data_IF_152000636282
#
_entry.id   IF_152000636282
#
_cell.length_a   1.000
_cell.length_b   1.000
_cell.length_c   1.000
_cell.angle_alpha   90.00
_cell.angle_beta   90.00
_cell.angle_gamma   90.00
#
_symmetry.space_group_name_H-M   'P 1'
#
loop_
_entity.id
_entity.type
_entity.pdbx_description
1 polymer ?
#
# COMPACT_ATOMS: atom_id res chain seq x y z
N UNK A 1 5.65 8.68 11.49
CA UNK A 1 4.90 7.84 12.16
C UNK A 1 5.34 6.57 12.29
N UNK A 2 5.76 6.08 13.48
CA UNK A 2 6.07 4.92 14.10
C UNK A 2 5.33 3.90 13.76
N UNK A 3 5.80 2.73 13.79
CA UNK A 3 4.70 1.14 13.81
C UNK A 3 5.42 -0.04 15.02
N UNK A 4 4.93 -0.09 15.94
CA UNK A 4 4.85 -1.15 16.71
C UNK A 4 4.54 -2.11 16.76
N UNK A 5 4.82 -3.24 16.65
CA UNK A 5 4.22 -5.01 16.47
C UNK A 5 4.60 -5.31 17.63
N UNK A 6 3.56 -6.00 18.18
CA UNK A 6 3.93 -6.72 19.71
C UNK A 6 3.11 -8.39 19.60
N UNK A 7 3.66 -9.46 19.50
CA UNK A 7 3.32 -10.54 19.50
C UNK A 7 2.47 -10.88 18.33
N UNK A 8 2.74 -10.48 17.65
CA UNK A 8 1.57 -11.30 16.30
C UNK A 8 1.77 -12.29 15.66
N UNK A 9 0.52 -12.75 15.73
CA UNK A 9 0.47 -14.09 15.84
C UNK A 9 -0.79 -14.75 14.49
N UNK A 10 -0.81 -15.44 13.48
CA UNK A 10 -1.75 -15.77 12.44
C UNK A 10 -1.30 -17.13 12.19
N UNK A 11 -2.71 -17.83 12.05
CA UNK A 11 -2.44 -18.97 11.52
C UNK A 11 -3.61 -19.11 10.16
N UNK A 12 -3.44 -20.25 8.94
CA UNK A 12 -4.34 -20.24 7.98
C UNK A 12 -4.60 -21.83 8.16
N UNK A 13 -5.52 -22.69 8.46
CA UNK A 13 -5.66 -24.16 9.21
C UNK A 13 -4.22 -24.40 10.03
N UNK A 14 -3.69 -25.60 9.22
CA UNK A 14 -3.02 -25.78 9.79
C UNK A 14 -1.48 -25.29 10.28
N UNK A 15 -1.60 -24.56 9.11
CA UNK A 15 -0.29 -23.49 8.55
C UNK A 15 -0.71 -22.15 9.73
N UNK A 16 0.76 -22.13 10.16
CA UNK A 16 0.93 -20.94 11.44
C UNK A 16 2.21 -20.37 10.33
N UNK A 17 1.42 -19.32 9.93
CA UNK A 17 2.10 -17.45 8.79
C UNK A 17 2.97 -16.80 9.87
N UNK A 18 2.59 -16.45 10.96
CA UNK A 18 3.40 -16.01 11.40
C UNK A 18 2.75 -15.97 13.43
N UNK A 19 4.21 -16.20 14.14
CA UNK A 19 4.06 -17.22 14.83
C UNK A 19 4.87 -15.79 16.57
N UNK A 20 4.06 -15.47 17.24
CA UNK A 20 4.55 -14.30 18.06
C UNK A 20 5.52 -13.29 17.17
N UNK A 21 5.47 -12.75 16.30
CA UNK A 21 6.60 -11.60 15.39
C UNK A 21 6.33 -10.16 16.32
N UNK A 22 7.55 -10.02 16.52
CA UNK A 22 7.52 -8.88 17.45
C UNK A 22 8.50 -7.41 16.59
N UNK A 23 8.33 -6.71 16.04
CA UNK A 23 9.36 -5.78 15.90
C UNK A 23 8.75 -3.80 15.67
N UNK A 24 9.78 -3.15 15.85
CA UNK A 24 9.73 -1.56 15.78
C UNK A 24 10.45 -1.13 14.60
N UNK A 25 9.52 0.22 14.05
CA UNK A 25 9.77 0.50 12.55
C UNK A 25 9.13 1.99 13.58
N UNK A 26 11.22 2.65 13.28
CA UNK A 26 10.80 4.18 13.31
C UNK A 26 9.97 5.08 12.71
N UNK A 27 9.59 6.48 13.36
CA UNK A 27 9.18 7.20 12.16
C UNK A 27 10.39 8.00 10.83
N UNK A 28 10.23 7.39 9.86
CA UNK A 28 10.90 8.33 8.46
C UNK A 28 12.28 6.83 8.46
N UNK A 29 12.01 5.90 9.21
CA UNK A 29 12.75 4.68 8.63
C UNK A 29 12.56 3.34 7.54
N UNK A 30 13.33 3.21 6.82
CA UNK A 30 13.17 2.25 5.68
C UNK A 30 13.44 1.17 5.75
N UNK A 31 12.32 0.14 6.16
CA UNK A 31 12.88 -1.42 6.41
C UNK A 31 12.47 -2.40 5.14
N UNK A 32 13.44 -3.62 5.17
CA UNK A 32 13.51 -4.73 4.57
C UNK A 32 13.30 -5.79 5.52
N UNK A 33 12.54 -6.70 4.83
CA UNK A 33 11.66 -7.87 5.43
C UNK A 33 12.33 -8.70 4.59
N UNK A 34 13.16 -9.56 4.85
CA UNK A 34 14.22 -10.00 3.97
C UNK A 34 13.76 -12.11 4.68
N UNK A 35 13.63 -12.80 3.78
CA UNK A 35 13.76 -14.38 3.93
C UNK A 35 13.25 -14.62 2.97
N UNK A 36 13.12 -16.58 2.60
CA UNK A 36 12.43 -17.07 1.76
C UNK A 36 11.02 -16.82 1.54
N UNK A 37 10.60 -17.51 0.39
CA UNK A 37 9.16 -17.58 -0.02
C UNK A 37 8.28 -18.08 0.78
N UNK A 38 7.37 -17.86 1.57
CA UNK A 38 6.30 -18.42 2.29
C UNK A 38 6.40 -18.09 3.84
N UNK A 39 7.69 -17.23 4.43
CA UNK A 39 7.81 -17.41 5.71
C UNK A 39 6.96 -16.14 6.46
N UNK A 40 6.06 -15.50 5.91
CA UNK A 40 5.11 -14.81 6.07
C UNK A 40 5.68 -13.67 5.85
N UNK A 41 6.06 -12.39 5.10
CA UNK A 41 6.25 -11.30 4.84
C UNK A 41 5.32 -10.51 4.59
N UNK A 42 4.26 -11.26 3.32
CA UNK A 42 3.25 -10.76 2.83
C UNK A 42 2.12 -10.66 3.83
N UNK A 43 1.92 -11.72 4.65
CA UNK A 43 0.93 -11.72 5.83
C UNK A 43 1.10 -10.70 6.49
N UNK A 44 2.56 -10.62 7.15
CA UNK A 44 2.70 -9.17 8.28
C UNK A 44 2.61 -8.17 7.33
N UNK A 45 3.08 -7.76 6.63
CA UNK A 45 2.63 -6.53 5.42
C UNK A 45 1.08 -6.26 5.79
N UNK A 46 0.23 -7.24 4.91
CA UNK A 46 -1.34 -7.11 4.91
C UNK A 46 -1.75 -6.84 6.48
N UNK A 47 -1.20 -7.49 7.55
CA UNK A 47 -1.80 -6.96 8.93
C UNK A 47 -1.44 -5.90 9.30
N UNK A 48 -0.14 -5.34 8.94
CA UNK A 48 0.29 -3.73 9.15
C UNK A 48 -0.49 -2.74 8.40
N UNK A 49 -1.07 -3.75 7.16
CA UNK A 49 -2.00 -2.41 6.54
C UNK A 49 -3.57 -2.24 6.89
N UNK A 50 -4.01 -3.48 7.93
CA UNK A 50 -5.04 -3.62 7.77
C UNK A 50 -6.32 -4.74 6.80
N UNK A 51 -5.47 -4.81 5.85
CA UNK A 51 -5.93 -6.07 4.97
C UNK A 51 -6.35 -7.17 5.17
N UNK A 52 -5.36 -8.14 6.51
CA UNK A 52 -6.10 -9.22 7.33
C UNK A 52 -5.54 -9.27 8.43
N UNK A 53 -6.33 -9.81 9.12
CA UNK A 53 -6.64 -9.59 10.91
C UNK A 53 -5.27 -10.40 11.44
N UNK A 54 -4.77 -10.30 12.10
CA UNK A 54 -4.02 -10.80 13.09
C UNK A 54 -5.04 -11.68 14.32
N UNK A 55 -4.68 -13.22 14.66
CA UNK A 55 -5.40 -14.33 15.33
C UNK A 55 -5.00 -13.73 16.56
N UNK A 56 -3.81 -13.18 17.20
CA UNK A 56 -3.27 -12.30 18.38
C UNK A 56 -2.52 -11.27 18.66
N UNK A 57 -2.07 -10.10 19.21
CA UNK A 57 -0.83 -10.07 19.46
C UNK A 57 -1.61 -8.42 19.08
N UNK A 58 -0.89 -6.78 18.78
CA UNK A 58 -0.88 -5.91 18.68
C UNK A 58 -0.08 -5.06 17.33
N UNK A 59 -1.06 -4.38 16.87
CA UNK A 59 -0.28 -3.32 16.06
C UNK A 59 -0.78 -1.55 16.22
N UNK A 60 0.25 -0.88 16.30
CA UNK A 60 0.46 0.45 16.91
C UNK A 60 0.56 0.92 15.82
N UNK A 61 0.46 2.49 15.62
CA UNK A 61 0.58 3.56 14.72
C UNK A 61 0.73 4.35 15.64
N UNK A 62 2.31 5.10 15.69
CA UNK A 62 2.72 6.46 16.74
C UNK A 62 1.87 6.35 18.07
N UNK A 63 2.30 5.57 18.75
CA UNK A 63 1.49 4.89 20.11
C UNK A 63 0.32 4.75 19.88
N UNK A 64 -0.44 5.31 19.24
CA UNK A 64 -2.10 4.65 19.18
C UNK A 64 -2.44 3.18 18.60
N UNK A 65 -2.97 2.19 19.07
CA UNK A 65 -3.59 0.96 18.67
C UNK A 65 -4.53 0.83 17.83
N UNK A 66 -4.15 0.39 16.66
CA UNK A 66 -4.89 0.11 15.21
C UNK A 66 -5.40 -1.11 15.08
N UNK A 67 -4.96 -2.16 15.97
CA UNK A 67 -4.95 -3.88 15.94
C UNK A 67 -6.46 -3.77 14.87
N UNK A 68 -7.78 -2.92 15.16
CA UNK A 68 -9.02 -3.40 14.81
C UNK A 68 -9.37 -1.85 14.22
N UNK A 69 -8.64 -1.14 13.59
CA UNK A 69 -8.98 -0.02 13.08
C UNK A 69 -9.13 -0.70 11.56
N UNK A 70 -10.25 -0.30 10.67
CA UNK A 70 -10.41 -0.35 9.36
C UNK A 70 -9.79 -0.16 8.24
N UNK A 71 -9.28 -0.69 7.89
CA UNK A 71 -7.82 -0.60 6.55
C UNK A 71 -8.17 1.36 6.05
N UNK A 72 -9.49 1.61 5.84
CA UNK A 72 -9.46 2.79 5.35
C UNK A 72 -9.41 4.02 6.09
N UNK A 73 -9.12 3.57 8.03
CA UNK A 73 -8.84 5.08 8.71
C UNK A 73 -7.27 4.28 9.16
N UNK A 74 -6.96 3.60 8.72
CA UNK A 74 -5.32 3.47 8.72
C UNK A 74 -4.02 4.50 8.20
N UNK A 75 -4.90 5.13 7.07
CA UNK A 75 -4.09 5.77 6.54
C UNK A 75 -2.49 5.45 5.99
N UNK A 76 -2.60 4.11 5.42
CA UNK A 76 -1.51 3.62 4.83
C UNK A 76 -1.51 3.13 3.50
N UNK A 77 -0.57 3.32 2.93
CA UNK A 77 -0.28 3.21 1.34
C UNK A 77 0.30 1.87 0.98
N UNK A 78 -0.23 0.46 0.52
CA UNK A 78 -0.11 -0.20 0.46
C UNK A 78 -0.10 -0.85 -1.19
N UNK A 79 1.49 -1.30 -1.87
CA UNK A 79 1.45 -1.26 -2.85
C UNK A 79 1.84 -3.20 -3.00
N UNK A 80 0.72 -3.87 -4.13
CA UNK A 80 0.70 -5.11 -4.15
C UNK A 80 1.52 -5.87 -4.84
N UNK A 81 1.42 -6.43 -5.12
CA UNK A 81 2.59 -7.67 -5.42
C UNK A 81 2.66 -7.76 -6.66
N UNK A 82 1.05 -7.75 -7.45
CA UNK A 82 0.61 -7.86 -8.66
C UNK A 82 0.32 -6.22 -9.21
N UNK A 83 0.79 -5.24 -8.75
CA UNK A 83 0.09 -3.75 -8.52
C UNK A 83 -1.14 -3.62 -8.44
N UNK A 84 -2.04 -4.63 -8.92
CA UNK A 84 -3.76 -3.84 -8.47
C UNK A 84 -4.00 -2.67 -9.42
N UNK A 85 -3.61 -2.48 -10.67
CA UNK A 85 -3.67 -1.42 -11.51
C UNK A 85 -5.09 -1.59 -12.24
N UNK A 86 -5.94 -0.68 -12.10
CA UNK A 86 -7.12 -0.74 -12.83
C UNK A 86 -7.31 -0.53 -14.53
N UNK A 87 -7.22 -2.37 -14.50
CA UNK A 87 -6.91 -2.88 -16.61
C UNK A 87 -7.93 -1.62 -17.64
N UNK A 88 -9.32 -1.43 -17.15
CA UNK A 88 -9.89 -0.57 -18.27
C UNK A 88 -9.72 0.99 -17.68
N UNK A 89 -8.85 1.20 -17.38
CA UNK A 89 -8.33 2.88 -17.09
C UNK A 89 -6.70 2.83 -17.54
N UNK A 90 -6.95 4.48 -18.09
CA UNK A 90 -5.54 4.96 -18.34
C UNK A 90 -4.87 4.67 -17.29
N UNK A 91 -3.23 4.95 -17.17
CA UNK A 91 -2.22 5.27 -16.44
C UNK A 91 -2.43 6.50 -15.91
N UNK A 92 -2.94 7.68 -16.84
CA UNK A 92 -3.42 8.88 -16.11
C UNK A 92 -4.89 8.59 -15.04
N UNK A 93 -5.61 7.82 -15.32
CA UNK A 93 -6.85 7.78 -14.27
C UNK A 93 -6.87 6.71 -13.34
N UNK A 94 -5.33 5.94 -13.41
CA UNK A 94 -5.05 5.21 -12.35
C UNK A 94 -4.68 5.42 -11.31
N UNK A 95 -3.83 6.63 -11.57
CA UNK A 95 -3.16 8.00 -10.57
C UNK A 95 -4.26 8.86 -9.61
N UNK A 96 -4.93 9.28 -10.89
CA UNK A 96 -6.36 10.05 -11.20
C UNK A 96 -7.03 9.52 -9.75
N UNK A 97 -7.56 8.17 -9.38
CA UNK A 97 -8.28 7.71 -9.10
C UNK A 97 -8.75 7.87 -7.53
N UNK A 98 -6.80 7.97 -6.51
CA UNK A 98 -7.33 8.13 -5.65
C UNK A 98 -7.51 9.43 -4.96
N UNK A 99 -7.11 10.52 -5.84
CA UNK A 99 -8.23 11.84 -5.85
C UNK A 99 -9.58 12.35 -6.00
N UNK A 100 -10.12 11.22 -7.22
CA UNK A 100 -11.36 11.43 -7.43
C UNK A 100 -12.23 11.05 -6.88
N UNK A 101 -11.85 10.19 -5.89
CA UNK A 101 -12.98 9.22 -5.47
C UNK A 101 -13.12 9.76 -3.40
N UNK A 102 -12.13 10.95 -3.18
CA UNK A 102 -12.64 11.48 -2.51
C UNK A 102 -13.73 12.48 -1.63
N UNK A 103 -14.01 12.75 -0.60
CA UNK A 103 -15.49 13.64 -0.77
C UNK A 103 -15.54 15.16 -1.47
N UNK A 104 -16.43 15.32 -2.26
CA UNK A 104 -16.87 16.64 -2.93
C UNK A 104 -15.96 17.79 -2.31
N UNK A 105 -15.84 18.07 -0.25
CA UNK A 105 -15.52 19.23 -0.05
C UNK A 105 -13.79 19.21 0.13
N UNK A 106 -13.22 17.52 -0.33
CA UNK A 106 -11.52 17.39 -0.37
C UNK A 106 -11.25 17.18 -1.81
N UNK A 107 -11.94 16.96 -2.80
CA UNK A 107 -11.47 16.87 -3.92
C UNK A 107 -10.64 17.82 -4.49
N UNK A 108 -9.42 18.13 -5.23
CA UNK A 108 -9.24 18.65 -5.86
C UNK A 108 -9.95 18.82 -7.25
N UNK A 109 -9.74 20.26 -8.05
CA UNK A 109 -10.36 20.21 -9.24
C UNK A 109 -9.66 19.56 -10.06
N UNK A 110 -9.94 19.38 -10.74
CA UNK A 110 -9.51 18.83 -12.10
C UNK A 110 -8.38 19.23 -13.05
N UNK A 111 -8.14 20.33 -12.75
CA UNK A 111 -6.95 20.91 -13.49
C UNK A 111 -5.66 20.81 -12.27
N UNK A 112 -6.12 20.98 -10.91
CA UNK A 112 -5.16 20.12 -9.67
C UNK A 112 -5.09 18.91 -9.89
N UNK A 113 -6.09 17.71 -10.00
CA UNK A 113 -5.80 16.52 -10.46
C UNK A 113 -4.86 16.55 -11.80
N UNK A 114 -4.83 17.19 -12.53
CA UNK A 114 -4.00 16.70 -13.43
C UNK A 114 -2.46 17.52 -13.47
N UNK A 115 -2.19 18.49 -12.76
CA UNK A 115 -1.17 18.99 -12.38
C UNK A 115 -0.11 17.75 -11.71
N UNK A 116 -1.27 17.42 -10.95
CA UNK A 116 -0.30 16.86 -9.68
C UNK A 116 -0.08 14.77 -9.82
N UNK A 117 -0.62 14.74 -11.12
CA UNK A 117 -0.74 13.38 -12.14
C UNK A 117 0.19 13.51 -12.91
N UNK A 118 0.50 14.60 -13.40
CA UNK A 118 1.90 14.97 -14.44
C UNK A 118 2.99 15.05 -13.44
N UNK A 119 3.06 15.18 -12.05
CA UNK A 119 4.18 15.88 -11.19
C UNK A 119 4.55 14.29 -10.92
N UNK A 120 3.74 13.35 -10.04
CA UNK A 120 3.68 12.27 -10.09
C UNK A 120 4.41 11.08 -11.30
N UNK A 121 4.11 11.16 -12.62
CA UNK A 121 4.23 10.64 -13.21
C UNK A 121 5.73 10.84 -13.26
N UNK A 122 6.11 12.14 -13.66
CA UNK A 122 7.57 12.69 -13.95
C UNK A 122 8.31 12.02 -12.59
N UNK A 123 8.36 11.98 -11.83
CA UNK A 123 8.89 11.73 -10.42
C UNK A 123 9.45 10.21 -10.70
N UNK A 124 8.61 9.39 -11.74
CA UNK A 124 8.70 7.75 -11.63
C UNK A 124 9.21 8.18 -13.19
N UNK A 125 9.26 8.53 -13.64
CA UNK A 125 9.94 9.11 -15.25
C UNK A 125 8.83 8.37 -16.22
N UNK A 126 7.68 8.36 -16.00
CA UNK A 126 6.49 8.08 -16.73
C UNK A 126 5.43 8.81 -17.47
N UNK A 127 5.90 10.12 -17.56
CA UNK A 127 4.66 10.96 -17.84
C UNK A 127 4.22 10.66 -19.59
N UNK A 128 5.11 10.15 -20.08
CA UNK A 128 4.37 10.34 -21.88
C UNK A 128 3.93 8.93 -21.61
N UNK A 129 3.42 7.71 -20.89
CA UNK A 129 2.54 7.11 -20.49
C UNK A 129 1.00 7.16 -20.23
N UNK A 130 1.25 8.34 -19.86
CA UNK A 130 -0.12 8.83 -18.90
C UNK A 130 -1.53 8.21 -19.62
N UNK A 131 -1.62 8.16 -21.32
CA UNK A 131 -2.61 8.25 -21.95
C UNK A 131 -2.97 6.14 -22.25
N UNK A 132 -1.39 5.73 -21.60
CA UNK A 132 -1.52 4.04 -21.99
C UNK A 132 -2.38 3.48 -21.08
N UNK A 133 -2.58 2.16 -21.34
CA UNK A 133 -3.64 0.82 -20.73
C UNK A 133 -2.51 -0.01 -19.89
N UNK A 134 -2.73 -0.27 -18.58
CA UNK A 134 -1.62 -1.24 -18.10
C UNK A 134 -1.58 -2.63 -18.68
N UNK A 135 -2.34 -2.98 -19.79
CA UNK A 135 -1.59 -3.92 -20.86
C UNK A 135 -0.94 -3.90 -21.44
N UNK A 136 -0.40 -2.93 -22.10
CA UNK A 136 1.00 -1.79 -22.80
C UNK A 136 1.83 -1.75 -22.45
N UNK A 137 2.13 -2.16 -20.87
CA UNK A 137 3.38 -1.82 -20.08
C UNK A 137 4.40 -2.40 -19.76
N UNK A 138 4.97 -2.44 -19.59
CA UNK A 138 6.05 -3.58 -18.91
C UNK A 138 6.06 -3.90 -17.28
N UNK A 139 6.46 -4.84 -16.59
CA UNK A 139 6.28 -5.26 -15.43
C UNK A 139 6.88 -4.18 -14.63
N UNK A 140 8.12 -3.56 -14.96
CA UNK A 140 8.41 -2.60 -14.21
C UNK A 140 7.93 -1.14 -14.40
N UNK A 141 7.35 -1.17 -15.32
CA UNK A 141 6.45 0.40 -15.48
C UNK A 141 5.12 0.43 -14.71
N UNK A 142 4.06 -0.78 -14.63
CA UNK A 142 3.59 -0.61 -14.20
C UNK A 142 3.92 -0.91 -12.31
N UNK A 143 4.87 -1.32 -11.96
CA UNK A 143 5.36 -1.61 -10.35
C UNK A 143 5.52 0.27 -9.94
N UNK A 144 5.97 1.05 -11.07
CA UNK A 144 6.61 2.93 -10.91
C UNK A 144 5.08 3.16 -11.06
N UNK A 145 4.29 2.64 -11.69
CA UNK A 145 2.92 3.68 -11.67
C UNK A 145 1.92 3.03 -10.79
N UNK A 146 2.52 2.14 -10.16
CA UNK A 146 1.62 1.99 -8.37
C UNK A 146 2.16 2.62 -7.41
N UNK A 147 3.31 3.20 -7.55
CA UNK A 147 3.71 3.44 -6.41
C UNK A 147 3.95 5.72 -6.67
N UNK A 148 3.25 5.86 -7.79
CA UNK A 148 2.76 6.69 -8.27
C UNK A 148 1.25 7.51 -7.64
#
# INVERSE_FOLDING_TARGET
MSIEIRNVHKQFGDFTALNKVSLDIESGELVALLGPSGCGKTTLLRIIAGLETADQGTIAFSGEDTTHVHVRERQVGFVFQHYALFRHMTVFENVAFGLRVKPRNQRPSESEIKRKVHELLGLVQLDWLADRYPSQLSGGQRQRIALA
#
